data_IF_573865140141
#
_entry.id   IF_573865140141
#
_cell.length_a   1.000
_cell.length_b   1.000
_cell.length_c   1.000
_cell.angle_alpha   90.00
_cell.angle_beta   90.00
_cell.angle_gamma   90.00
#
_symmetry.space_group_name_H-M   'P 1'
#
loop_
_entity.id
_entity.type
_entity.pdbx_description
1 polymer ?
#
# COMPACT_ATOMS: atom_id res chain seq x y z
N UNK A 1 -94.00 28.11 -3.55
CA UNK A 1 -92.65 29.35 -3.98
C UNK A 1 -91.02 28.40 -4.44
N UNK A 2 -90.52 28.03 -5.90
CA UNK A 2 -89.38 27.61 -6.24
C UNK A 2 -88.14 28.45 -5.57
N UNK A 3 -87.13 28.06 -4.38
CA UNK A 3 -86.55 28.66 -4.61
C UNK A 3 -85.45 29.19 -5.99
N UNK A 4 -84.68 29.79 -6.63
CA UNK A 4 -84.12 29.78 -7.49
C UNK A 4 -82.75 29.40 -7.07
N UNK A 5 -82.06 28.30 -7.34
CA UNK A 5 -80.65 28.19 -6.96
C UNK A 5 -79.59 29.42 -7.26
N UNK A 6 -78.80 29.65 -6.61
CA UNK A 6 -77.69 30.77 -6.57
C UNK A 6 -76.52 30.60 -7.73
N UNK A 7 -77.20 31.67 -8.73
CA UNK A 7 -75.88 30.97 -9.73
C UNK A 7 -74.95 31.73 -9.81
N UNK A 8 -74.01 30.38 -9.28
CA UNK A 8 -72.46 30.88 -8.94
C UNK A 8 -71.84 30.91 -10.26
N UNK A 9 -71.91 32.12 -10.56
CA UNK A 9 -71.07 32.26 -11.84
C UNK A 9 -69.12 31.58 -11.53
N UNK A 10 -68.30 31.11 -12.25
CA UNK A 10 -67.19 30.42 -11.78
C UNK A 10 -66.31 31.67 -12.39
N UNK A 11 -65.06 32.10 -11.10
CA UNK A 11 -64.63 32.95 -11.50
C UNK A 11 -63.04 32.69 -12.27
N UNK A 12 -63.11 32.68 -13.29
CA UNK A 12 -62.13 32.19 -14.28
C UNK A 12 -60.79 32.73 -13.93
N UNK A 13 -61.08 34.39 -13.61
CA UNK A 13 -59.46 35.14 -12.92
C UNK A 13 -59.22 34.12 -12.11
N UNK A 14 -59.34 33.92 -10.64
CA UNK A 14 -59.13 33.30 -9.61
C UNK A 14 -58.51 31.80 -10.41
N UNK A 15 -59.19 31.33 -11.16
CA UNK A 15 -58.75 29.92 -11.57
C UNK A 15 -57.45 30.56 -12.87
N UNK A 16 -57.80 31.52 -13.46
CA UNK A 16 -56.46 31.64 -14.53
C UNK A 16 -55.09 32.24 -13.81
N UNK A 17 -55.00 32.73 -12.19
CA UNK A 17 -54.14 32.86 -11.29
C UNK A 17 -53.71 31.62 -10.72
N UNK A 18 -54.30 30.41 -10.48
CA UNK A 18 -54.21 29.28 -9.67
C UNK A 18 -53.47 28.51 -11.14
N UNK A 19 -53.56 28.26 -12.16
CA UNK A 19 -52.99 27.32 -13.58
C UNK A 19 -51.66 28.43 -13.51
N UNK A 20 -51.73 29.47 -13.19
CA UNK A 20 -50.07 30.15 -13.51
C UNK A 20 -49.36 29.63 -12.42
N UNK A 21 -49.45 30.11 -11.30
CA UNK A 21 -49.14 29.62 -9.96
C UNK A 21 -48.66 28.11 -10.17
N UNK A 22 -49.29 27.05 -10.12
CA UNK A 22 -49.02 25.72 -10.29
C UNK A 22 -47.88 25.51 -11.59
N UNK A 23 -47.93 25.99 -12.96
CA UNK A 23 -47.38 26.08 -13.84
C UNK A 23 -45.92 26.55 -13.69
N UNK A 24 -45.70 27.46 -12.32
CA UNK A 24 -44.59 28.50 -12.35
C UNK A 24 -44.10 26.83 -10.99
N UNK A 25 -44.66 26.55 -10.45
CA UNK A 25 -44.22 25.31 -9.59
C UNK A 25 -44.12 24.18 -10.21
N UNK A 26 -44.76 24.01 -11.06
CA UNK A 26 -44.42 22.31 -12.02
C UNK A 26 -42.70 22.91 -12.59
N UNK A 27 -42.67 24.18 -12.71
CA UNK A 27 -41.42 24.33 -13.50
C UNK A 27 -40.07 24.40 -12.37
N UNK A 28 -40.40 24.99 -11.30
CA UNK A 28 -39.20 24.83 -10.55
C UNK A 28 -38.75 23.21 -9.89
N UNK A 29 -40.10 22.21 -9.68
CA UNK A 29 -39.70 20.90 -9.24
C UNK A 29 -39.14 20.41 -10.40
N UNK A 30 -39.84 20.12 -11.54
CA UNK A 30 -38.53 20.43 -12.87
C UNK A 30 -36.87 20.49 -13.29
N UNK A 31 -36.80 21.93 -12.58
CA UNK A 31 -35.49 21.98 -12.77
C UNK A 31 -34.69 21.65 -11.37
N UNK A 32 -35.04 21.24 -10.51
CA UNK A 32 -34.68 20.66 -8.87
C UNK A 32 -33.74 19.69 -9.38
N UNK A 33 -35.07 18.60 -9.88
CA UNK A 33 -34.46 17.14 -9.81
C UNK A 33 -33.10 17.04 -10.68
N UNK A 34 -32.83 17.53 -12.24
CA UNK A 34 -31.81 17.15 -12.71
C UNK A 34 -30.55 17.90 -11.72
N UNK A 35 -30.47 19.06 -11.47
CA UNK A 35 -29.62 19.82 -10.66
C UNK A 35 -29.12 18.45 -9.49
N UNK A 36 -30.18 17.98 -8.52
CA UNK A 36 -29.72 17.25 -7.67
C UNK A 36 -29.01 15.76 -8.15
N UNK A 37 -29.34 15.52 -9.37
CA UNK A 37 -29.12 14.08 -9.98
C UNK A 37 -27.74 14.62 -10.40
N UNK A 38 -27.33 16.06 -11.05
CA UNK A 38 -25.84 16.35 -11.82
C UNK A 38 -25.27 16.37 -10.88
N UNK A 39 -25.56 16.74 -9.29
CA UNK A 39 -24.69 16.90 -8.44
C UNK A 39 -24.44 16.31 -7.87
N UNK A 40 -25.50 14.74 -7.73
CA UNK A 40 -24.81 13.68 -6.95
C UNK A 40 -24.14 13.25 -8.02
N UNK A 41 -24.39 12.78 -9.52
CA UNK A 41 -23.30 12.40 -10.22
C UNK A 41 -22.11 12.93 -10.39
N UNK A 42 -21.59 14.63 -10.68
CA UNK A 42 -20.57 14.73 -9.84
C UNK A 42 -20.19 14.66 -8.78
N UNK A 43 -20.44 14.22 -8.02
CA UNK A 43 -20.16 13.68 -6.20
C UNK A 43 -19.27 12.08 -6.50
N UNK A 44 -20.10 11.67 -7.16
CA UNK A 44 -19.78 10.16 -7.57
C UNK A 44 -18.61 10.06 -7.92
N UNK A 45 -18.60 10.36 -9.57
CA UNK A 45 -17.49 10.74 -10.41
C UNK A 45 -16.23 11.43 -9.96
N UNK A 46 -16.17 12.40 -8.69
CA UNK A 46 -14.98 12.87 -8.25
C UNK A 46 -14.74 12.00 -7.14
N UNK A 47 -15.15 10.93 -6.56
CA UNK A 47 -14.99 10.36 -5.59
C UNK A 47 -14.52 9.03 -5.69
N UNK A 48 -15.25 8.34 -7.12
CA UNK A 48 -14.59 7.12 -7.79
C UNK A 48 -13.40 7.47 -8.37
N UNK A 49 -13.45 8.95 -9.21
CA UNK A 49 -11.82 9.39 -9.53
C UNK A 49 -11.11 9.56 -8.79
N UNK A 50 -10.92 10.29 -7.15
CA UNK A 50 -10.38 9.62 -6.38
C UNK A 50 -10.02 8.73 -5.73
N UNK A 51 -10.58 7.92 -5.51
CA UNK A 51 -10.18 6.58 -4.82
C UNK A 51 -9.39 5.94 -5.97
N UNK A 52 -9.87 6.00 -7.26
CA UNK A 52 -8.81 5.05 -8.47
C UNK A 52 -7.56 5.68 -8.36
N UNK A 53 -7.26 6.89 -7.79
CA UNK A 53 -5.82 7.81 -7.89
C UNK A 53 -5.45 7.40 -6.66
N UNK A 54 -5.99 7.26 -5.70
CA UNK A 54 -5.52 6.25 -4.04
C UNK A 54 -5.07 4.68 -4.18
N UNK A 55 -5.46 3.87 -4.97
CA UNK A 55 -5.41 2.81 -5.56
C UNK A 55 -4.30 2.88 -6.43
N UNK A 56 -4.31 3.27 -7.58
CA UNK A 56 -3.13 3.21 -8.19
C UNK A 56 -1.45 3.37 -7.52
N UNK A 57 -1.82 4.27 -6.39
CA UNK A 57 -0.71 5.00 -5.89
C UNK A 57 -0.05 3.66 -4.81
N UNK A 58 -1.04 2.97 -4.53
CA UNK A 58 -0.99 2.13 -3.17
C UNK A 58 -0.24 1.29 -4.18
N UNK A 59 -1.21 0.72 -5.39
CA UNK A 59 -0.16 -0.45 -6.26
C UNK A 59 1.35 0.12 -6.65
N UNK A 60 1.79 0.51 -6.98
CA UNK A 60 2.91 1.58 -7.34
C UNK A 60 3.95 1.23 -6.57
N UNK A 61 3.39 2.11 -5.18
CA UNK A 61 4.27 1.53 -3.69
C UNK A 61 4.33 -0.27 -3.26
N UNK A 62 3.04 -0.95 -3.52
CA UNK A 62 3.36 -2.58 -2.96
C UNK A 62 4.29 -3.51 -4.60
N UNK A 63 4.20 -2.96 -5.69
CA UNK A 63 5.03 -2.91 -7.08
C UNK A 63 6.57 -2.71 -6.26
N UNK A 64 6.89 -1.55 -6.17
CA UNK A 64 8.16 -1.01 -5.87
C UNK A 64 8.79 -1.94 -4.70
N UNK A 65 8.23 -1.76 -4.14
CA UNK A 65 8.50 -2.79 -2.37
C UNK A 65 8.88 -4.35 -2.99
N UNK A 66 8.20 -4.72 -3.79
CA UNK A 66 7.99 -6.45 -3.82
C UNK A 66 9.11 -6.61 -4.96
N UNK A 67 9.55 -5.36 -5.72
CA UNK A 67 10.97 -5.16 -6.55
C UNK A 67 12.11 -5.31 -5.82
N UNK A 68 12.40 -4.39 -4.78
CA UNK A 68 13.53 -4.24 -3.94
C UNK A 68 13.42 -5.76 -3.33
N UNK A 69 12.50 -5.89 -2.74
CA UNK A 69 12.32 -7.13 -1.92
C UNK A 69 13.05 -8.34 -2.50
N UNK A 70 12.48 -8.44 -3.96
CA UNK A 70 12.61 -9.60 -4.53
C UNK A 70 14.32 -9.33 -5.30
N UNK A 71 14.92 -8.60 -5.30
CA UNK A 71 15.98 -8.03 -5.78
C UNK A 71 16.88 -8.69 -4.52
N UNK A 72 16.89 -7.98 -3.25
CA UNK A 72 17.54 -8.01 -2.23
C UNK A 72 17.60 -9.70 -1.85
N UNK A 73 16.80 -10.25 -2.20
CA UNK A 73 16.65 -11.92 -1.34
C UNK A 73 17.22 -12.72 -2.60
N UNK A 74 17.21 -12.00 -4.00
CA UNK A 74 17.75 -12.93 -5.05
C UNK A 74 19.58 -12.40 -4.97
N UNK A 75 19.91 -11.55 -4.45
CA UNK A 75 20.97 -11.00 -4.85
C UNK A 75 21.71 -11.95 -3.39
N UNK A 76 21.33 -12.00 -2.37
CA UNK A 76 21.77 -12.50 -0.94
C UNK A 76 22.10 -14.27 -1.30
N UNK A 77 20.98 -14.39 -2.09
CA UNK A 77 20.61 -16.32 -2.43
C UNK A 77 22.40 -16.67 -3.35
N UNK A 78 22.27 -15.76 -4.52
CA UNK A 78 23.70 -16.08 -5.50
C UNK A 78 24.81 -16.00 -4.11
N UNK A 79 25.03 -14.59 -3.24
CA UNK A 79 26.05 -15.00 -2.43
C UNK A 79 26.59 -16.39 -1.68
N UNK A 80 25.27 -16.52 -1.02
CA UNK A 80 25.13 -18.05 -0.40
C UNK A 80 25.34 -19.00 -1.42
N UNK A 81 25.03 -18.92 -2.50
CA UNK A 81 25.47 -20.42 -3.54
C UNK A 81 27.15 -19.95 -3.30
N UNK A 82 27.39 -18.81 -4.36
CA UNK A 82 28.63 -18.98 -3.81
C UNK A 82 29.55 -18.86 -3.33
N UNK A 83 29.20 -19.04 -1.79
CA UNK A 83 30.21 -19.25 -0.90
C UNK A 83 29.96 -21.08 -0.33
N UNK A 84 28.50 -21.32 -0.75
CA UNK A 84 28.51 -22.82 -0.23
C UNK A 84 29.39 -23.81 -1.25
N UNK A 85 28.56 -23.49 -2.84
CA UNK A 85 29.05 -24.07 -3.84
C UNK A 85 30.89 -24.35 -4.21
N UNK A 86 31.60 -23.01 -3.76
CA UNK A 86 32.50 -23.15 -4.64
C UNK A 86 33.64 -23.35 -3.67
N UNK A 87 33.85 -24.57 -4.09
CA UNK A 87 34.90 -25.73 -3.25
C UNK A 87 36.35 -25.25 -3.13
N UNK A 88 36.66 -24.46 -3.67
CA UNK A 88 38.02 -23.66 -3.69
C UNK A 88 38.01 -22.05 -3.14
N UNK A 89 37.22 -21.37 -3.26
CA UNK A 89 36.74 -20.49 -2.00
C UNK A 89 37.09 -20.73 -0.41
N UNK A 90 38.73 -19.98 -0.40
CA UNK A 90 38.79 -19.72 0.88
C UNK A 90 38.21 -17.97 1.68
N UNK A 91 37.62 -17.31 0.42
CA UNK A 91 37.42 -16.49 0.90
C UNK A 91 35.95 -16.26 0.61
N UNK A 92 35.30 -15.12 1.85
CA UNK A 92 33.72 -15.14 1.82
C UNK A 92 33.25 -13.56 0.98
N UNK A 93 32.28 -13.91 0.31
CA UNK A 93 31.67 -12.79 -0.40
C UNK A 93 30.66 -12.39 0.55
N UNK A 94 30.22 -11.06 0.86
CA UNK A 94 29.06 -9.94 1.83
C UNK A 94 28.41 -9.05 0.49
N UNK A 95 27.02 -8.86 0.75
CA UNK A 95 26.40 -7.45 0.53
C UNK A 95 26.97 -6.36 0.22
N UNK A 96 27.72 -5.65 -0.81
CA UNK A 96 28.35 -4.49 -0.84
C UNK A 96 27.82 -2.79 0.07
N UNK A 97 26.99 -3.17 0.84
CA UNK A 97 26.80 -1.71 1.70
C UNK A 97 27.05 -2.64 2.93
N UNK A 98 27.63 -3.55 3.24
CA UNK A 98 28.28 -4.36 4.35
C UNK A 98 29.73 -3.19 4.57
N UNK A 99 29.95 -3.33 5.87
CA UNK A 99 31.10 -2.54 6.43
C UNK A 99 32.51 -3.72 6.83
N UNK A 100 33.29 -4.04 5.62
CA UNK A 100 34.31 -4.88 5.42
C UNK A 100 35.39 -4.98 7.01
N UNK A 101 35.62 -4.00 7.09
CA UNK A 101 36.91 -3.40 8.53
C UNK A 101 37.38 -4.14 9.27
N UNK A 102 35.72 -4.86 10.01
CA UNK A 102 36.09 -6.04 10.77
C UNK A 102 35.47 -7.71 10.32
N UNK A 103 35.37 -7.85 9.05
CA UNK A 103 34.72 -9.22 8.43
C UNK A 103 35.43 -10.26 8.40
N UNK A 104 35.29 -11.53 8.55
CA UNK A 104 36.00 -12.48 8.16
C UNK A 104 36.49 -12.31 7.02
N UNK A 105 37.29 -12.97 6.06
CA UNK A 105 37.27 -12.75 4.88
C UNK A 105 37.62 -14.30 4.57
N UNK A 106 37.50 -15.12 5.14
CA UNK A 106 37.74 -16.67 4.96
C UNK A 106 36.94 -17.50 5.94
N UNK A 107 36.07 -18.94 5.30
CA UNK A 107 35.54 -19.29 5.78
C UNK A 107 35.51 -20.06 7.08
N UNK A 108 37.39 -20.07 7.67
CA UNK A 108 37.99 -20.20 8.47
C UNK A 108 38.03 -19.52 9.52
N UNK A 109 37.97 -18.77 9.36
CA UNK A 109 37.75 -17.36 10.52
C UNK A 109 36.50 -17.22 11.52
N UNK A 110 34.82 -17.85 10.20
CA UNK A 110 33.43 -18.04 11.26
C UNK A 110 33.45 -18.61 12.36
N UNK A 111 34.15 -20.11 12.47
CA UNK A 111 34.13 -20.42 13.91
C UNK A 111 34.37 -19.77 15.18
N UNK A 112 35.76 -19.36 14.65
CA UNK A 112 36.69 -18.68 15.69
C UNK A 112 36.54 -16.95 15.86
N UNK A 113 35.24 -16.65 15.55
CA UNK A 113 34.88 -15.41 16.14
C UNK A 113 34.88 -14.91 17.45
N UNK A 114 35.38 -14.24 18.01
CA UNK A 114 35.05 -13.44 19.61
C UNK A 114 33.42 -12.95 19.03
N UNK A 115 33.28 -12.84 20.28
CA UNK A 115 31.80 -12.74 20.77
C UNK A 115 31.02 -11.34 20.52
N UNK A 116 32.07 -10.42 20.13
CA UNK A 116 31.84 -9.06 19.69
C UNK A 116 31.49 -9.02 18.21
N UNK A 117 32.86 -9.65 17.53
CA UNK A 117 32.56 -9.51 16.17
C UNK A 117 31.38 -10.45 15.67
N UNK A 118 31.04 -11.70 16.35
CA UNK A 118 29.71 -12.09 15.87
C UNK A 118 28.22 -11.60 15.49
N UNK A 119 28.63 -10.75 17.39
CA UNK A 119 27.23 -9.65 17.30
C UNK A 119 27.14 -8.79 16.10
N UNK A 120 28.32 -8.16 15.81
CA UNK A 120 28.51 -7.10 14.67
C UNK A 120 28.47 -7.31 13.45
N UNK A 121 28.82 -8.48 12.85
CA UNK A 121 28.73 -9.60 11.74
C UNK A 121 26.28 -10.16 12.02
N UNK A 122 26.45 -10.71 12.76
CA UNK A 122 25.20 -10.56 12.59
C UNK A 122 24.20 -9.60 12.86
N UNK A 123 24.33 -8.40 13.65
CA UNK A 123 23.48 -7.32 13.18
C UNK A 123 23.74 -6.94 11.60
N UNK A 124 25.03 -6.36 11.10
CA UNK A 124 24.92 -6.21 9.70
C UNK A 124 24.11 -7.40 8.75
N UNK A 125 24.19 -8.81 9.16
CA UNK A 125 23.24 -9.54 8.12
C UNK A 125 21.84 -8.93 8.67
N UNK A 126 21.69 -8.74 9.54
CA UNK A 126 20.20 -8.05 9.90
C UNK A 126 19.74 -9.62 10.43
N UNK A 127 20.23 -10.62 10.70
CA UNK A 127 19.76 -11.95 11.78
C UNK A 127 19.33 -11.65 13.21
N UNK A 128 18.47 -11.90 13.36
CA UNK A 128 17.39 -12.10 14.75
C UNK A 128 18.01 -12.88 15.51
N UNK A 129 18.42 -12.58 16.49
CA UNK A 129 19.10 -13.59 17.35
C UNK A 129 18.73 -13.05 19.01
N UNK A 130 18.94 -13.96 20.04
CA UNK A 130 18.94 -13.39 21.41
C UNK A 130 20.32 -12.90 22.17
N UNK A 131 20.59 -11.64 22.38
CA UNK A 131 21.88 -10.69 23.06
C UNK A 131 22.60 -11.92 24.00
N UNK A 132 21.61 -13.08 24.61
CA UNK A 132 22.60 -14.16 25.50
C UNK A 132 23.06 -14.80 24.72
N UNK A 133 23.00 -15.26 23.73
CA UNK A 133 23.39 -16.52 22.56
C UNK A 133 24.94 -16.59 23.03
N UNK A 134 25.23 -17.97 23.36
CA UNK A 134 26.66 -18.51 22.96
C UNK A 134 27.34 -18.15 22.11
N UNK A 135 28.18 -17.73 21.69
CA UNK A 135 29.20 -17.45 20.67
C UNK A 135 29.33 -18.09 19.51
N UNK A 136 29.50 -19.86 20.06
CA UNK A 136 29.68 -21.11 18.76
C UNK A 136 28.26 -21.19 18.28
N UNK A 137 27.04 -20.76 18.93
CA UNK A 137 25.73 -21.40 18.26
C UNK A 137 25.45 -19.50 17.65
N UNK A 138 26.23 -18.53 17.68
CA UNK A 138 26.18 -17.36 16.84
C UNK A 138 26.55 -17.56 15.77
N UNK A 139 27.78 -17.99 15.98
CA UNK A 139 28.93 -18.54 14.43
C UNK A 139 28.24 -19.52 13.66
N UNK A 140 27.64 -20.50 14.26
CA UNK A 140 26.54 -21.60 13.29
C UNK A 140 25.70 -20.85 12.37
N UNK A 141 24.38 -20.17 13.35
CA UNK A 141 23.22 -19.32 12.84
C UNK A 141 24.24 -18.41 11.89
N UNK A 142 25.27 -17.50 11.86
CA UNK A 142 25.91 -16.62 10.54
C UNK A 142 26.42 -18.00 9.53
N UNK A 143 27.34 -18.97 9.89
CA UNK A 143 27.84 -19.85 8.97
C UNK A 143 26.70 -20.02 7.82
N UNK A 144 25.19 -21.02 8.77
CA UNK A 144 24.02 -21.05 8.12
C UNK A 144 23.75 -20.41 7.28
N UNK A 145 23.79 -18.79 7.71
CA UNK A 145 23.00 -17.39 6.93
C UNK A 145 23.98 -17.56 5.85
N UNK A 146 25.17 -17.43 5.71
CA UNK A 146 25.70 -17.21 4.71
C UNK A 146 26.20 -18.54 3.61
N UNK A 147 26.27 -19.54 3.94
CA UNK A 147 26.47 -20.99 3.40
C UNK A 147 25.15 -21.83 3.49
N UNK A 148 23.84 -21.32 3.56
CA UNK A 148 22.96 -22.43 3.24
C UNK A 148 22.78 -22.39 1.69
N UNK A 149 21.65 -23.28 0.89
CA UNK A 149 21.46 -23.79 0.19
C UNK A 149 19.90 -23.17 0.58
#
# INVERSE_FOLDING_TARGET
MAAAAPNVQPDFAALSAHLIGAATEINRITQIQPNMLNDLRTHLVGSITAAKTELRADIATVEARIRNEIRDQSHLSIIRIYNACSMANAAIRYPSNLNHNNMPTTKAELPNLDHQRAVVLAGQLNLEFNANIPTPALCTLIIEHLCAF
#
